data_IF_145090947727
#
_entry.id   IF_145090947727
#
_cell.length_a   1.000
_cell.length_b   1.000
_cell.length_c   1.000
_cell.angle_alpha   90.00
_cell.angle_beta   90.00
_cell.angle_gamma   90.00
#
_symmetry.space_group_name_H-M   'P 1'
#
loop_
_entity.id
_entity.type
_entity.pdbx_description
1 polymer ?
#
# COMPACT_ATOMS: atom_id res chain seq x y z
N UNK A 1 6.73 -21.78 -13.16
CA UNK A 1 5.86 -21.18 -13.71
C UNK A 1 6.41 -20.02 -14.10
N UNK A 2 5.66 -19.52 -15.50
CA UNK A 2 5.94 -18.34 -15.94
C UNK A 2 5.07 -17.13 -15.26
N UNK A 3 5.93 -16.09 -15.09
CA UNK A 3 5.99 -14.89 -13.91
C UNK A 3 4.82 -13.82 -14.06
N UNK A 4 4.34 -14.33 -15.20
CA UNK A 4 2.96 -13.31 -15.65
C UNK A 4 1.70 -14.58 -15.00
N UNK A 5 1.92 -15.70 -15.25
CA UNK A 5 0.61 -16.55 -14.46
C UNK A 5 0.81 -16.15 -12.55
N UNK A 6 2.21 -16.41 -12.30
CA UNK A 6 2.09 -16.17 -11.19
C UNK A 6 1.51 -14.93 -10.49
N UNK A 7 0.94 -13.55 -10.71
CA UNK A 7 0.94 -12.29 -10.55
C UNK A 7 -0.57 -12.36 -10.98
N UNK A 8 -0.85 -12.67 -12.43
CA UNK A 8 -2.16 -12.74 -12.87
C UNK A 8 -3.13 -13.69 -11.83
N UNK A 9 -2.74 -14.96 -11.78
CA UNK A 9 -2.96 -15.47 -10.24
C UNK A 9 -3.40 -15.02 -9.18
N UNK A 10 -2.75 -14.12 -8.28
CA UNK A 10 -2.63 -13.54 -7.51
C UNK A 10 -3.96 -12.48 -7.44
N UNK A 11 -3.76 -11.62 -8.61
CA UNK A 11 -4.42 -10.54 -8.87
C UNK A 11 -5.91 -10.94 -9.00
N UNK A 12 -6.32 -12.50 -9.32
CA UNK A 12 -7.44 -12.60 -9.74
C UNK A 12 -8.45 -13.31 -8.61
N UNK A 13 -7.29 -13.50 -7.57
CA UNK A 13 -7.63 -14.37 -6.42
C UNK A 13 -7.60 -13.82 -5.45
N UNK A 14 -7.35 -12.65 -5.27
CA UNK A 14 -7.52 -11.17 -4.20
C UNK A 14 -6.20 -11.62 -3.13
N UNK A 15 -5.48 -12.82 -3.59
CA UNK A 15 -4.30 -13.10 -2.18
C UNK A 15 -3.17 -12.78 -2.46
N UNK A 16 -2.95 -11.48 -2.38
CA UNK A 16 -2.00 -10.70 -2.38
C UNK A 16 -1.20 -10.57 -1.40
N UNK A 17 -1.32 -11.26 0.15
CA UNK A 17 -1.46 -10.98 1.22
C UNK A 17 0.25 -11.72 1.46
N UNK A 18 0.46 -12.46 0.49
CA UNK A 18 1.66 -13.53 0.20
C UNK A 18 2.45 -12.94 -0.58
N UNK A 19 2.01 -11.85 -1.33
CA UNK A 19 3.13 -10.92 -1.99
C UNK A 19 4.67 -10.43 -1.46
N UNK A 20 5.26 -10.22 -1.95
CA UNK A 20 6.44 -10.08 -1.83
C UNK A 20 6.41 -8.61 -1.41
N UNK A 21 5.80 -7.94 -2.02
CA UNK A 21 5.71 -6.62 -1.55
C UNK A 21 4.67 -6.44 0.15
N UNK A 22 3.81 -7.11 0.15
CA UNK A 22 3.00 -7.52 1.25
C UNK A 22 3.79 -7.78 2.12
N UNK A 23 5.25 -9.22 2.47
CA UNK A 23 6.18 -8.91 2.93
C UNK A 23 7.50 -7.98 3.54
N UNK A 24 7.44 -7.10 2.13
CA UNK A 24 8.25 -5.95 2.53
C UNK A 24 7.61 -5.10 3.39
N UNK A 25 6.73 -4.44 2.82
CA UNK A 25 5.80 -3.82 4.55
C UNK A 25 5.51 -4.21 5.48
N UNK A 26 5.52 -5.59 5.68
CA UNK A 26 5.09 -6.30 7.13
C UNK A 26 6.64 -6.05 7.58
N UNK A 27 7.77 -6.28 6.88
CA UNK A 27 9.24 -6.16 7.57
C UNK A 27 9.59 -4.41 7.98
N UNK A 28 9.04 -3.76 7.00
CA UNK A 28 9.41 -2.16 7.73
C UNK A 28 8.92 -1.89 8.63
N UNK A 29 7.46 -2.13 8.52
CA UNK A 29 6.66 -2.24 10.30
C UNK A 29 7.09 -3.08 11.46
N UNK A 30 7.63 -3.92 11.20
CA UNK A 30 8.14 -4.96 12.29
C UNK A 30 9.57 -3.62 12.73
N UNK A 31 10.13 -3.76 11.76
CA UNK A 31 11.36 -2.72 12.34
C UNK A 31 11.46 -1.58 12.50
N UNK A 32 10.07 -0.96 12.22
CA UNK A 32 9.61 0.49 12.70
C UNK A 32 9.04 0.50 14.42
N UNK A 33 8.55 -0.56 14.07
CA UNK A 33 7.64 -1.91 15.98
C UNK A 33 9.25 -1.47 17.00
N UNK A 34 10.31 -2.17 16.39
CA UNK A 34 11.60 -2.71 17.18
C UNK A 34 12.24 -1.32 17.42
N UNK A 35 12.29 -0.86 16.56
CA UNK A 35 13.38 0.69 16.98
C UNK A 35 12.12 1.13 17.90
N UNK A 36 10.99 2.27 17.99
CA UNK A 36 10.32 2.13 18.91
C UNK A 36 10.32 2.02 19.85
N UNK A 37 10.35 0.37 20.27
CA UNK A 37 10.29 -0.15 21.60
C UNK A 37 12.03 -0.01 22.20
N UNK A 38 13.50 -0.15 20.76
CA UNK A 38 14.68 -0.09 21.78
C UNK A 38 14.62 1.55 22.43
N UNK A 39 13.94 2.62 21.24
CA UNK A 39 14.47 3.96 21.86
C UNK A 39 13.52 3.83 23.20
N UNK A 40 12.10 4.02 23.08
CA UNK A 40 11.69 3.69 24.65
C UNK A 40 12.12 3.18 25.80
N UNK A 41 12.76 1.92 25.40
CA UNK A 41 13.27 1.14 26.54
C UNK A 41 15.04 1.94 27.38
N UNK A 42 15.78 2.66 26.01
CA UNK A 42 16.63 3.48 26.33
C UNK A 42 16.52 4.88 27.14
N UNK A 43 14.98 5.29 26.51
CA UNK A 43 14.56 6.58 27.33
C UNK A 43 14.21 6.39 28.62
N UNK A 44 13.46 5.15 28.98
CA UNK A 44 12.98 4.32 30.01
C UNK A 44 14.39 4.61 30.96
N UNK A 45 15.73 3.31 30.69
CA UNK A 45 16.18 3.57 31.88
C UNK A 45 17.31 4.86 31.94
N UNK A 46 17.39 5.62 30.61
CA UNK A 46 18.09 6.87 31.16
C UNK A 46 16.95 7.51 32.33
N UNK A 47 15.88 7.74 32.88
CA UNK A 47 15.17 7.88 33.37
C UNK A 47 15.20 7.04 34.69
N UNK A 48 15.42 5.88 34.79
CA UNK A 48 15.46 4.71 36.22
C UNK A 48 16.73 5.57 36.89
N UNK A 49 17.94 5.68 36.13
CA UNK A 49 19.87 5.79 37.01
C UNK A 49 19.50 7.80 36.82
N UNK A 50 18.70 8.39 36.09
CA UNK A 50 18.69 9.57 37.00
C UNK A 50 17.65 9.68 38.28
N UNK A 51 16.82 8.73 38.38
CA UNK A 51 16.02 8.51 39.50
C UNK A 51 16.89 7.95 40.66
N UNK A 52 17.70 6.71 40.70
CA UNK A 52 18.85 6.46 41.22
C UNK A 52 20.18 7.72 41.80
N UNK A 53 20.68 8.55 40.71
CA UNK A 53 21.10 9.60 41.08
C UNK A 53 20.74 10.71 41.66
N UNK A 54 19.65 11.10 41.54
CA UNK A 54 19.29 11.94 42.07
C UNK A 54 17.69 12.32 43.15
N UNK A 55 16.89 11.22 43.15
CA UNK A 55 16.29 10.57 43.86
C UNK A 55 14.83 10.87 42.89
N UNK A 56 13.42 10.34 43.07
CA UNK A 56 12.33 10.29 42.28
C UNK A 56 11.56 11.48 42.68
N UNK A 57 12.11 12.99 42.41
CA UNK A 57 11.34 14.20 42.51
C UNK A 57 11.05 14.58 41.37
N UNK A 58 9.84 14.98 40.30
CA UNK A 58 9.76 15.64 39.37
C UNK A 58 10.13 14.91 37.88
N UNK A 59 10.17 13.67 37.83
CA UNK A 59 10.25 13.20 36.55
C UNK A 59 8.75 12.47 36.22
N UNK A 60 7.67 12.53 36.60
CA UNK A 60 6.51 12.12 36.67
C UNK A 60 5.92 12.66 34.87
N UNK A 61 5.76 13.80 34.91
CA UNK A 61 5.84 13.86 33.37
C UNK A 61 6.73 13.64 32.33
N UNK A 62 8.03 13.41 32.70
CA UNK A 62 8.99 12.78 31.96
C UNK A 62 8.46 11.25 31.50
N UNK A 63 8.08 10.66 32.15
CA UNK A 63 7.85 9.16 32.56
C UNK A 63 6.24 9.11 31.65
N UNK A 64 5.56 10.43 31.59
CA UNK A 64 4.44 10.23 30.93
C UNK A 64 5.20 10.94 29.44
N UNK A 65 5.45 11.84 29.10
CA UNK A 65 6.30 12.21 27.48
C UNK A 65 6.35 10.66 26.86
N UNK A 66 7.32 10.15 27.35
CA UNK A 66 8.19 8.67 26.66
C UNK A 66 6.57 7.73 26.55
N UNK A 67 5.83 7.92 27.45
CA UNK A 67 5.38 6.44 27.28
C UNK A 67 3.98 7.18 26.32
N UNK A 68 3.36 8.54 26.24
CA UNK A 68 2.33 9.05 25.04
C UNK A 68 3.60 8.82 23.85
N UNK A 69 4.30 9.13 24.06
CA UNK A 69 5.41 9.30 22.14
C UNK A 69 5.46 8.05 21.83
N UNK A 70 5.72 7.00 22.61
CA UNK A 70 5.68 5.33 22.39
C UNK A 70 4.61 5.15 21.95
N UNK A 71 3.42 5.41 22.30
CA UNK A 71 2.32 4.75 22.19
C UNK A 71 1.72 5.53 20.50
N UNK A 72 1.96 6.72 20.56
CA UNK A 72 1.37 7.43 19.35
C UNK A 72 2.61 7.27 18.34
N UNK A 73 3.63 6.37 18.47
CA UNK A 73 4.39 6.23 17.48
C UNK A 73 4.26 5.29 16.66
N UNK A 74 3.94 4.01 17.58
CA UNK A 74 3.52 2.85 17.80
C UNK A 74 2.27 2.82 16.74
N UNK A 75 0.92 3.70 17.29
CA UNK A 75 -0.20 3.94 16.60
C UNK A 75 0.05 4.29 15.36
N UNK A 76 0.81 5.23 14.90
CA UNK A 76 1.22 5.93 13.41
C UNK A 76 1.73 4.83 12.86
N UNK A 77 2.91 3.93 13.53
CA UNK A 77 3.36 2.95 12.34
C UNK A 77 2.16 2.06 12.10
N UNK A 78 1.24 1.24 12.72
CA UNK A 78 0.38 0.56 12.62
C UNK A 78 -0.55 0.97 11.64
N UNK A 79 -0.81 2.16 11.49
CA UNK A 79 -2.35 3.01 11.19
C UNK A 79 -1.55 3.03 9.48
N UNK A 80 -0.11 3.25 9.67
CA UNK A 80 0.42 3.45 8.04
C UNK A 80 0.51 2.09 7.31
N UNK A 81 0.88 1.17 7.88
CA UNK A 81 0.77 -0.34 7.83
C UNK A 81 -0.17 -0.50 7.30
N UNK A 82 -1.58 -0.79 7.75
CA UNK A 82 -2.81 -0.61 7.39
C UNK A 82 -3.31 -0.11 6.22
N UNK A 83 -3.03 1.12 5.91
CA UNK A 83 -3.90 1.91 5.21
C UNK A 83 -3.16 1.41 3.58
N UNK A 84 -1.20 1.04 3.73
CA UNK A 84 -1.12 0.73 2.64
C UNK A 84 -0.90 -1.26 2.22
N UNK A 85 -1.37 -1.94 3.32
CA UNK A 85 -2.16 -3.11 2.73
C UNK A 85 -3.42 -2.56 2.18
N UNK A 86 -4.66 -1.92 2.72
CA UNK A 86 -5.86 -1.40 2.11
C UNK A 86 -5.37 -1.38 0.86
N UNK A 87 -4.86 -0.08 0.56
CA UNK A 87 -4.60 0.25 -0.35
C UNK A 87 -3.99 -0.51 -1.50
N UNK A 88 -2.86 -1.11 -1.57
CA UNK A 88 -2.27 -1.80 -2.88
C UNK A 88 -3.33 -3.34 -3.05
N UNK A 89 -4.17 -3.74 -1.70
CA UNK A 89 -4.99 -4.73 -2.25
C UNK A 89 -6.08 -4.45 -2.90
N UNK A 90 -6.58 -2.77 -2.67
CA UNK A 90 -7.73 -2.89 -3.50
C UNK A 90 -7.54 -2.35 -5.02
N UNK A 91 -5.93 -1.71 -4.93
CA UNK A 91 -5.09 -1.40 -6.35
C UNK A 91 -4.76 -2.32 -7.00
N UNK A 92 -4.52 -3.60 -6.66
CA UNK A 92 -3.93 -5.15 -6.92
C UNK A 92 -5.02 -6.21 -6.50
N UNK A 93 -6.39 -5.95 -6.77
CA UNK A 93 -7.17 -6.82 -6.93
C UNK A 93 -8.22 -6.86 -8.50
N UNK A 94 -8.40 -7.59 -9.53
CA UNK A 94 -9.34 -7.92 -10.22
C UNK A 94 -10.28 -8.67 -10.10
N UNK A 95 -11.47 -8.28 -11.04
CA UNK A 95 -12.11 -9.14 -11.00
C UNK A 95 -12.30 -9.45 -12.80
N UNK A 96 -13.14 -10.57 -13.02
CA UNK A 96 -13.79 -10.86 -14.23
C UNK A 96 -14.89 -11.03 -14.34
N UNK A 97 -16.23 -10.78 -14.63
CA UNK A 97 -17.77 -10.65 -14.53
C UNK A 97 -18.36 -10.84 -15.55
N UNK A 98 -18.51 -12.09 -16.66
CA UNK A 98 -18.92 -11.99 -18.01
C UNK A 98 -18.03 -11.90 -18.86
N UNK A 99 -17.94 -10.61 -19.80
CA UNK A 99 -17.45 -10.17 -20.26
C UNK A 99 -16.61 -8.70 -20.27
N UNK A 100 -16.18 -8.37 -18.76
CA UNK A 100 -16.00 -7.20 -18.52
C UNK A 100 -14.62 -8.17 -17.53
N UNK A 101 -13.55 -7.17 -17.46
CA UNK A 101 -12.64 -7.45 -16.72
C UNK A 101 -12.67 -5.95 -15.67
N UNK A 102 -13.02 -5.86 -14.24
CA UNK A 102 -13.00 -4.81 -13.22
C UNK A 102 -11.52 -4.92 -12.21
N UNK A 103 -11.02 -3.76 -12.45
CA UNK A 103 -9.51 -3.24 -12.12
C UNK A 103 -9.59 -1.86 -11.18
N UNK A 104 -8.65 -1.65 -10.67
CA UNK A 104 -8.44 0.13 -10.20
C UNK A 104 -7.40 0.76 -11.62
N UNK A 105 -7.51 1.45 -11.37
CA UNK A 105 -6.68 2.51 -12.02
C UNK A 105 -5.96 3.94 -11.41
N UNK A 106 -5.21 4.37 -12.46
CA UNK A 106 -4.78 5.91 -11.55
C UNK A 106 -4.47 6.67 -12.53
N UNK A 107 -5.50 8.06 -12.46
CA UNK A 107 -5.07 9.39 -13.09
C UNK A 107 -4.61 10.24 -12.32
N UNK A 108 -3.46 10.97 -13.21
CA UNK A 108 -2.74 12.12 -12.69
C UNK A 108 -3.47 13.21 -11.80
N UNK A 109 -3.75 13.91 -10.62
CA UNK A 109 -4.41 14.58 -10.29
C UNK A 109 -3.81 16.32 -11.11
N UNK A 110 -4.68 16.98 -11.23
CA UNK A 110 -4.40 18.48 -11.78
C UNK A 110 -3.98 19.27 -10.66
N UNK A 111 -2.74 20.11 -10.43
CA UNK A 111 -2.35 20.94 -9.83
C UNK A 111 -3.08 21.87 -9.56
N UNK A 112 -2.84 22.64 -8.55
CA UNK A 112 -3.30 24.22 -7.91
C UNK A 112 -4.95 24.26 -7.65
N UNK A 113 -5.59 22.36 -7.93
CA UNK A 113 -7.16 22.07 -7.26
C UNK A 113 -7.47 23.13 -6.06
N UNK A 114 -8.33 23.70 -5.98
CA UNK A 114 -9.10 23.92 -4.62
C UNK A 114 -9.55 22.96 -3.92
N UNK A 115 -9.68 23.07 -2.75
CA UNK A 115 -10.41 21.81 -1.79
C UNK A 115 -11.87 21.24 -2.03
N UNK A 116 -12.76 22.10 -2.46
CA UNK A 116 -14.00 22.08 -3.32
C UNK A 116 -13.80 21.53 -5.07
N UNK A 117 -13.03 22.18 -5.97
CA UNK A 117 -12.89 20.89 -7.01
C UNK A 117 -12.13 19.50 -6.85
N UNK A 118 -11.30 19.16 -6.10
CA UNK A 118 -10.67 17.78 -5.46
C UNK A 118 -12.13 17.27 -5.32
N UNK A 119 -12.95 17.61 -4.50
CA UNK A 119 -13.55 16.81 -3.80
C UNK A 119 -15.22 16.49 -4.59
N UNK A 120 -15.49 17.26 -5.82
CA UNK A 120 -15.94 17.61 -7.44
C UNK A 120 -15.29 16.45 -8.44
N UNK A 121 -13.81 16.61 -8.31
CA UNK A 121 -13.30 15.44 -8.59
C UNK A 121 -13.45 14.29 -8.75
N UNK A 122 -12.92 13.98 -7.19
CA UNK A 122 -13.52 12.23 -6.83
C UNK A 122 -14.25 11.79 -7.04
N UNK A 123 -15.20 13.00 -6.88
CA UNK A 123 -17.26 12.41 -6.70
C UNK A 123 -17.07 12.12 -8.39
N UNK A 124 -16.75 12.88 -8.90
CA UNK A 124 -16.77 12.62 -10.22
C UNK A 124 -15.94 10.79 -11.00
N UNK A 125 -15.26 10.67 -10.29
CA UNK A 125 -14.27 9.52 -10.82
C UNK A 125 -14.80 8.15 -9.52
N UNK A 126 -16.24 8.14 -8.47
CA UNK A 126 -16.86 7.75 -7.95
C UNK A 126 -17.93 7.01 -8.39
N UNK A 127 -18.21 5.76 -7.85
CA UNK A 127 -19.50 5.01 -8.06
C UNK A 127 -20.34 5.18 -6.85
N UNK A 128 -21.62 5.11 -6.67
CA UNK A 128 -22.33 4.64 -5.56
C UNK A 128 -21.79 3.74 -4.05
N UNK A 129 -21.31 2.42 -5.36
CA UNK A 129 -20.78 1.61 -3.90
C UNK A 129 -19.13 1.64 -4.03
N UNK A 130 -18.38 2.44 -5.15
CA UNK A 130 -16.72 2.41 -4.80
C UNK A 130 -16.36 4.31 -4.82
N UNK A 131 -15.87 5.14 -4.10
CA UNK A 131 -15.19 6.00 -3.71
C UNK A 131 -14.28 5.64 -4.48
N UNK A 132 -13.69 7.24 -5.42
CA UNK A 132 -12.28 7.21 -6.03
C UNK A 132 -11.52 7.90 -4.39
N UNK A 133 -10.15 8.04 -3.97
CA UNK A 133 -9.47 8.25 -3.46
C UNK A 133 -8.19 8.84 -4.02
N UNK A 134 -7.43 10.28 -3.09
CA UNK A 134 -6.60 10.72 -3.40
C UNK A 134 -5.49 10.02 -2.76
N UNK A 135 -4.46 9.57 -3.78
CA UNK A 135 -3.07 9.00 -3.60
C UNK A 135 -2.02 9.51 -3.71
N UNK A 136 -1.07 9.67 -2.93
CA UNK A 136 0.27 10.69 -3.02
C UNK A 136 1.38 9.84 -3.08
N UNK A 137 2.42 10.01 -4.17
CA UNK A 137 3.61 9.17 -4.72
C UNK A 137 4.63 10.25 -4.77
N UNK A 138 5.09 10.23 -3.89
CA UNK A 138 6.16 11.01 -3.80
C UNK A 138 5.36 12.96 -3.83
N UNK A 139 6.17 13.83 -4.39
CA UNK A 139 5.14 14.60 -4.73
C UNK A 139 4.50 14.94 -5.81
N UNK A 140 4.01 13.80 -6.63
CA UNK A 140 2.73 13.45 -7.53
C UNK A 140 1.65 13.02 -6.65
N UNK A 141 0.53 13.42 -6.94
CA UNK A 141 -0.94 13.35 -6.66
C UNK A 141 -1.71 12.46 -8.13
N UNK A 142 -2.42 11.72 -7.59
CA UNK A 142 -3.05 10.88 -8.29
C UNK A 142 -4.76 9.96 -7.91
N UNK A 143 -5.13 10.17 -8.64
CA UNK A 143 -6.83 9.66 -8.16
C UNK A 143 -6.75 8.00 -8.30
N UNK A 144 -7.24 7.25 -7.65
CA UNK A 144 -7.10 6.03 -7.72
C UNK A 144 -8.58 5.98 -7.73
N UNK A 145 -9.75 5.09 -8.77
CA UNK A 145 -10.93 4.91 -8.86
C UNK A 145 -10.58 3.09 -9.22
N UNK A 146 -12.35 2.67 -9.86
CA UNK A 146 -12.84 1.99 -10.32
C UNK A 146 -12.90 1.87 -11.58
N UNK A 147 -12.43 1.25 -12.65
CA UNK A 147 -12.83 0.91 -13.86
C UNK A 147 -13.07 -0.36 -14.46
N UNK A 148 -14.01 -0.34 -15.33
CA UNK A 148 -14.75 -1.80 -15.94
C UNK A 148 -14.41 -1.51 -17.15
N UNK A 149 -13.81 -2.66 -18.11
CA UNK A 149 -13.31 -2.70 -19.33
C UNK A 149 -14.03 -4.05 -20.25
N UNK A 150 -13.84 -3.40 -21.12
CA UNK A 150 -14.71 -5.07 -22.27
C UNK A 150 -12.84 -6.13 -22.08
N UNK A 151 -13.76 -6.89 -22.22
CA UNK A 151 -12.57 -8.39 -22.60
C UNK A 151 -12.72 -8.55 -24.72
N UNK A 152 -11.47 -8.53 -24.90
CA UNK A 152 -11.28 -8.78 -26.44
C UNK A 152 -11.96 -9.96 -26.59
N UNK A 153 -13.36 -10.29 -27.59
CA UNK A 153 -14.19 -11.47 -27.85
C UNK A 153 -12.93 -12.37 -27.95
N UNK A 154 -11.50 -12.31 -28.66
CA UNK A 154 -11.06 -13.70 -29.01
C UNK A 154 -10.07 -14.36 -27.34
N UNK A 155 -10.73 -13.53 -26.45
CA UNK A 155 -9.92 -14.02 -24.71
C UNK A 155 -11.35 -14.49 -24.11
N UNK A 156 -12.37 -14.24 -24.57
CA UNK A 156 -13.65 -14.65 -23.83
C UNK A 156 -14.20 -16.07 -23.57
N UNK A 157 -13.71 -16.75 -23.64
CA UNK A 157 -13.28 -18.25 -23.81
C UNK A 157 -12.69 -18.64 -23.06
N UNK A 158 -11.42 -18.09 -22.76
CA UNK A 158 -10.04 -18.45 -22.39
C UNK A 158 -9.47 -18.18 -20.82
N UNK A 159 -9.12 -19.45 -20.46
CA UNK A 159 -8.65 -19.27 -18.79
C UNK A 159 -7.34 -18.12 -18.55
N UNK A 160 -8.01 -17.12 -17.81
CA UNK A 160 -6.57 -15.85 -17.86
C UNK A 160 -5.50 -16.49 -16.80
N UNK A 161 -5.59 -18.13 -16.45
CA UNK A 161 -4.67 -18.01 -15.33
C UNK A 161 -4.06 -19.48 -15.89
N UNK A 162 -4.50 -19.60 -17.48
CA UNK A 162 -3.64 -20.86 -18.29
C UNK A 162 -3.15 -20.18 -19.68
N UNK A 163 -4.00 -18.99 -19.96
CA UNK A 163 -3.75 -18.16 -21.68
C UNK A 163 -2.96 -17.12 -21.04
N UNK A 164 -1.71 -17.39 -21.88
CA UNK A 164 -0.26 -16.31 -22.03
C UNK A 164 -0.91 -15.00 -22.65
N UNK A 165 -1.50 -14.91 -23.66
CA UNK A 165 -2.27 -13.54 -24.45
C UNK A 165 -3.03 -12.96 -23.69
N UNK A 166 -4.06 -13.88 -22.57
CA UNK A 166 -4.90 -12.83 -22.06
C UNK A 166 -4.04 -12.63 -20.57
N UNK A 167 -3.04 -13.32 -20.02
CA UNK A 167 -2.23 -12.94 -18.94
C UNK A 167 -1.67 -11.16 -19.18
N UNK A 168 -1.03 -11.23 -20.88
CA UNK A 168 -0.04 -10.21 -21.25
C UNK A 168 -1.20 -9.27 -21.09
N UNK A 169 -2.76 -9.07 -21.57
CA UNK A 169 -3.69 -8.14 -21.66
C UNK A 169 -3.99 -7.58 -20.46
N UNK A 170 -4.10 -8.58 -19.62
CA UNK A 170 -4.38 -7.94 -18.44
C UNK A 170 -3.11 -7.12 -17.77
N UNK A 171 -2.15 -7.35 -17.64
CA UNK A 171 -1.20 -6.99 -17.53
C UNK A 171 -1.14 -5.58 -18.19
N UNK A 172 -0.97 -5.16 -19.31
CA UNK A 172 -1.12 -4.11 -19.86
C UNK A 172 -2.48 -3.27 -19.67
N UNK A 173 -3.98 -3.69 -19.21
CA UNK A 173 -4.58 -3.15 -18.74
C UNK A 173 -4.00 -2.26 -17.64
N UNK A 174 -3.69 -2.98 -16.66
CA UNK A 174 -3.08 -2.73 -14.93
C UNK A 174 -2.05 -1.72 -15.35
N UNK A 175 -1.41 -1.21 -16.35
CA UNK A 175 0.07 -0.75 -16.93
C UNK A 175 -0.75 1.04 -16.16
N UNK A 176 -2.09 1.26 -16.60
CA UNK A 176 -2.71 2.33 -16.03
C UNK A 176 -2.76 2.99 -14.65
N UNK A 177 -2.18 1.57 -13.76
CA UNK A 177 -2.39 1.91 -12.39
C UNK A 177 -0.86 2.05 -12.00
N UNK A 178 -0.12 3.08 -11.18
CA UNK A 178 1.25 3.24 -10.52
C UNK A 178 1.00 2.26 -9.15
N UNK A 179 0.28 1.92 -8.63
CA UNK A 179 0.59 1.04 -7.47
C UNK A 179 0.80 -0.30 -8.12
N UNK A 180 -0.04 -0.34 -8.82
CA UNK A 180 0.43 -1.61 -9.29
C UNK A 180 1.48 -1.78 -10.42
N UNK A 181 2.37 -0.53 -10.73
CA UNK A 181 3.70 -0.70 -11.24
C UNK A 181 4.56 -0.50 -9.91
N UNK A 182 4.48 -0.30 -8.81
CA UNK A 182 5.26 -0.95 -7.66
C UNK A 182 5.52 -2.20 -7.66
N UNK A 183 4.21 -2.75 -7.38
CA UNK A 183 3.97 -4.00 -7.17
C UNK A 183 5.01 -5.01 -7.61
N UNK A 184 4.84 -4.87 -9.00
CA UNK A 184 4.83 -5.63 -10.52
C UNK A 184 6.57 -5.26 -10.30
N UNK A 185 6.90 -4.17 -10.15
CA UNK A 185 8.17 -3.98 -9.68
C UNK A 185 9.32 -5.19 -8.89
N UNK A 186 8.43 -4.99 -7.68
CA UNK A 186 8.71 -5.47 -6.36
C UNK A 186 8.75 -6.91 -6.70
N UNK A 187 7.50 -7.41 -7.42
CA UNK A 187 7.47 -9.08 -7.42
C UNK A 187 8.30 -9.85 -8.52
N UNK A 188 8.87 -8.64 -9.90
CA UNK A 188 9.78 -9.06 -10.61
C UNK A 188 10.98 -9.12 -10.93
N UNK A 189 11.53 -8.13 -9.49
CA UNK A 189 13.05 -7.97 -9.20
C UNK A 189 13.47 -8.65 -7.81
N UNK A 190 13.24 -10.24 -7.99
CA UNK A 190 13.71 -10.54 -6.39
C UNK A 190 14.88 -11.16 -5.74
N UNK A 191 15.87 -10.88 -7.27
CA UNK A 191 17.38 -10.96 -6.69
C UNK A 191 17.96 -9.66 -6.67
N UNK A 192 16.93 -8.72 -6.67
CA UNK A 192 18.11 -7.11 -6.99
C UNK A 192 18.51 -6.61 -5.78
N UNK A 193 19.79 -7.31 -5.55
CA UNK A 193 20.52 -6.71 -3.97
C UNK A 193 21.32 -5.02 -4.91
N UNK A 194 20.70 -4.25 -3.93
CA UNK A 194 20.86 -3.10 -4.16
C UNK A 194 21.65 -2.06 -2.72
N UNK A 195 22.75 -1.67 -3.14
CA UNK A 195 23.06 -0.51 -1.91
C UNK A 195 22.98 0.74 -2.15
N UNK A 196 22.60 1.33 -0.87
CA UNK A 196 21.91 2.89 -0.32
C UNK A 196 23.74 3.54 -1.02
N UNK A 197 23.31 4.41 -1.99
CA UNK A 197 24.30 5.11 -2.53
C UNK A 197 23.98 6.85 -1.73
#
# INVERSE_FOLDING_TARGET
MKRNTTVVTMLLDGEIQHSRLMCELSEIRANGLSENQARHKREWDAIQDSIKKYGDRGFDGQKEAINSTFTSTRESIERKYSKQVELYTRACTIKIEKEHLFLSITEAMPYGLTPQQKADLLEAHSTERNKAQEISMGEKKFILFDAKIEIPENLLNEDPRENEDFQDWILDALRHNVLFGVFLATEWAPDLEYQIA
#
